data_IF_631371341785
#
_entry.id   IF_631371341785
#
_cell.length_a   1.000
_cell.length_b   1.000
_cell.length_c   1.000
_cell.angle_alpha   90.00
_cell.angle_beta   90.00
_cell.angle_gamma   90.00
#
_symmetry.space_group_name_H-M   'P 1'
#
loop_
_entity.id
_entity.type
_entity.pdbx_description
1 polymer ?
#
# COMPACT_ATOMS: atom_id res chain seq x y z
N UNK A 1 14.81 -39.87 15.69
CA UNK A 1 15.09 -38.36 15.75
C UNK A 1 14.97 -37.75 14.59
N UNK A 2 13.45 -36.79 14.15
CA UNK A 2 12.93 -35.76 13.05
C UNK A 2 13.41 -34.48 13.92
N UNK A 3 14.70 -33.94 12.75
CA UNK A 3 14.71 -32.77 12.98
C UNK A 3 14.26 -31.73 11.84
N UNK A 4 13.42 -31.18 12.49
CA UNK A 4 12.60 -30.44 11.78
C UNK A 4 13.17 -29.30 11.13
N UNK A 5 13.29 -29.21 9.52
CA UNK A 5 13.88 -27.87 8.95
C UNK A 5 13.08 -26.76 9.26
N UNK A 6 13.80 -25.51 8.78
CA UNK A 6 13.21 -24.51 9.67
C UNK A 6 11.94 -24.04 9.16
N UNK A 7 11.17 -23.58 9.99
CA UNK A 7 9.54 -23.08 9.15
C UNK A 7 9.62 -21.33 9.29
N UNK A 8 10.50 -20.94 8.04
CA UNK A 8 11.18 -19.30 7.90
C UNK A 8 10.12 -18.58 7.33
N UNK A 9 9.40 -19.03 6.32
CA UNK A 9 8.22 -18.84 5.50
C UNK A 9 7.55 -17.58 6.09
N UNK A 10 6.90 -19.16 6.72
CA UNK A 10 5.52 -18.19 7.19
C UNK A 10 5.86 -17.09 8.69
N UNK A 11 6.88 -17.14 9.03
CA UNK A 11 7.45 -15.83 9.61
C UNK A 11 8.07 -14.28 8.97
N UNK A 12 8.45 -14.66 7.85
CA UNK A 12 8.64 -13.54 6.79
C UNK A 12 7.51 -12.76 6.23
N UNK A 13 6.39 -14.07 5.98
CA UNK A 13 5.16 -13.47 5.34
C UNK A 13 4.11 -12.72 6.48
N UNK A 14 4.29 -12.94 7.60
CA UNK A 14 3.83 -12.58 8.89
C UNK A 14 4.01 -11.31 8.75
N UNK A 15 5.74 -10.87 9.25
CA UNK A 15 6.24 -9.94 9.06
C UNK A 15 6.11 -8.50 7.91
N UNK A 16 5.99 -9.10 7.00
CA UNK A 16 5.71 -8.61 5.62
C UNK A 16 4.39 -7.74 5.94
N UNK A 17 2.99 -8.71 6.30
CA UNK A 17 1.90 -8.28 6.60
C UNK A 17 1.52 -7.43 7.98
N UNK A 18 2.91 -7.66 8.92
CA UNK A 18 2.76 -6.96 9.90
C UNK A 18 3.09 -5.20 9.74
N UNK A 19 4.50 -5.27 8.76
CA UNK A 19 4.78 -3.67 8.25
C UNK A 19 4.56 -3.19 7.42
N UNK A 20 3.64 -3.78 6.48
CA UNK A 20 2.99 -3.35 5.68
C UNK A 20 1.57 -3.15 5.58
N UNK A 21 0.90 -3.97 6.18
CA UNK A 21 -0.60 -4.26 6.73
C UNK A 21 -1.24 -4.90 5.64
N UNK A 22 -0.70 -5.42 4.23
CA UNK A 22 -0.82 -6.35 3.43
C UNK A 22 -0.45 -7.65 2.93
N UNK A 23 -0.57 -8.60 2.12
CA UNK A 23 0.00 -9.63 1.52
C UNK A 23 0.90 -8.93 0.46
N UNK A 24 1.93 -10.13 0.23
CA UNK A 24 2.80 -9.74 -0.88
C UNK A 24 1.90 -9.72 -1.85
N UNK A 25 0.92 -10.39 -2.35
CA UNK A 25 0.31 -10.41 -3.58
C UNK A 25 -0.47 -9.24 -3.43
N UNK A 26 -0.85 -8.94 -2.58
CA UNK A 26 -1.70 -7.24 -2.55
C UNK A 26 -0.56 -6.07 -2.81
N UNK A 27 0.81 -6.40 -2.47
CA UNK A 27 1.95 -5.46 -2.72
C UNK A 27 2.62 -5.40 -4.04
N UNK A 28 2.16 -6.79 -4.60
CA UNK A 28 2.88 -7.00 -6.07
C UNK A 28 1.55 -6.25 -7.05
N UNK A 29 0.38 -6.84 -6.77
CA UNK A 29 -0.64 -6.08 -7.36
C UNK A 29 -0.42 -4.31 -7.30
N UNK A 30 -0.27 -3.58 -5.53
CA UNK A 30 0.01 -2.34 -5.96
C UNK A 30 0.86 -1.81 -6.75
N UNK A 31 1.96 -2.29 -6.49
CA UNK A 31 2.96 -2.03 -7.96
C UNK A 31 2.73 -1.91 -8.96
N UNK A 32 1.84 -3.23 -9.50
CA UNK A 32 1.30 -2.90 -10.87
C UNK A 32 0.31 -1.86 -11.47
N UNK A 33 -0.29 -1.68 -10.25
CA UNK A 33 -1.18 -0.58 -10.58
C UNK A 33 -0.56 0.38 -10.82
N UNK A 34 0.54 1.43 -9.92
CA UNK A 34 0.74 2.66 -9.79
C UNK A 34 2.35 3.12 -10.83
N UNK A 35 3.03 1.69 -11.35
CA UNK A 35 4.22 1.05 -12.09
C UNK A 35 3.80 2.70 -12.88
N UNK A 36 3.48 3.05 -13.83
CA UNK A 36 3.18 3.25 -15.34
C UNK A 36 3.14 5.11 -13.89
N UNK A 37 2.61 4.90 -13.71
CA UNK A 37 2.55 6.86 -12.75
C UNK A 37 3.80 7.12 -12.35
N UNK A 38 4.14 6.05 -11.41
CA UNK A 38 5.60 6.56 -10.52
C UNK A 38 6.95 6.51 -11.59
N UNK A 39 6.92 5.58 -12.48
CA UNK A 39 8.11 5.68 -13.72
C UNK A 39 7.93 7.13 -14.92
N UNK A 40 7.06 7.53 -14.90
CA UNK A 40 6.52 8.64 -16.12
C UNK A 40 6.79 9.81 -15.27
N UNK A 41 6.52 9.49 -13.99
CA UNK A 41 6.72 11.20 -12.90
C UNK A 41 7.64 11.02 -12.19
N UNK A 42 9.58 11.02 -12.80
CA UNK A 42 10.41 10.36 -11.15
C UNK A 42 10.45 12.15 -10.52
N UNK A 43 10.31 11.39 -9.15
CA UNK A 43 10.25 13.26 -8.69
C UNK A 43 11.51 14.20 -8.81
N UNK A 44 11.22 15.34 -8.76
CA UNK A 44 11.84 16.36 -9.44
C UNK A 44 13.61 16.33 -8.36
N UNK A 45 13.51 15.78 -7.22
CA UNK A 45 15.31 15.39 -6.83
C UNK A 45 15.84 14.13 -6.91
N UNK A 46 15.14 13.29 -7.51
CA UNK A 46 15.69 11.75 -8.28
C UNK A 46 15.72 12.28 -9.64
N UNK A 47 16.90 13.47 -9.88
CA UNK A 47 17.10 13.20 -11.61
C UNK A 47 18.26 11.73 -11.82
N UNK A 48 17.75 11.64 -13.23
CA UNK A 48 18.29 10.51 -13.85
C UNK A 48 19.54 9.83 -13.72
N UNK A 49 20.29 9.69 -12.48
CA UNK A 49 21.62 9.00 -12.56
C UNK A 49 21.45 7.43 -12.27
N UNK A 50 21.47 6.92 -12.59
CA UNK A 50 21.76 5.43 -12.55
C UNK A 50 22.03 4.75 -11.13
N UNK A 51 22.52 5.14 -10.16
CA UNK A 51 22.60 4.71 -9.01
C UNK A 51 21.67 5.19 -7.92
N UNK A 52 20.75 6.29 -8.66
CA UNK A 52 20.11 7.38 -7.12
C UNK A 52 18.39 6.92 -7.66
N UNK A 53 17.89 6.13 -8.62
CA UNK A 53 16.54 5.77 -8.88
C UNK A 53 16.14 5.19 -8.55
N UNK A 54 15.06 5.47 -7.70
CA UNK A 54 14.60 4.20 -6.68
C UNK A 54 13.30 3.70 -7.68
N UNK A 55 13.49 1.85 -7.46
CA UNK A 55 12.63 1.32 -7.95
C UNK A 55 10.93 1.33 -7.75
N UNK A 56 10.17 1.10 -8.76
CA UNK A 56 8.51 1.18 -8.06
C UNK A 56 8.64 0.23 -6.84
N UNK A 57 9.27 -0.70 -6.47
CA UNK A 57 8.84 -1.40 -5.46
C UNK A 57 9.48 -1.29 -4.46
N UNK A 58 10.22 -0.15 -4.38
CA UNK A 58 10.90 0.66 -3.17
C UNK A 58 10.09 1.56 -2.31
N UNK A 59 9.45 2.13 -4.36
CA UNK A 59 8.74 3.44 -3.93
C UNK A 59 7.45 3.06 -3.41
N UNK A 60 7.13 2.32 -3.29
CA UNK A 60 5.88 1.91 -3.11
C UNK A 60 6.08 1.18 -1.78
N UNK A 61 7.00 0.99 -0.74
CA UNK A 61 7.45 0.28 0.49
C UNK A 61 7.44 1.64 1.22
N UNK A 62 8.49 2.82 0.99
CA UNK A 62 8.57 3.57 1.55
C UNK A 62 6.87 4.48 1.76
N UNK A 63 6.40 4.58 0.60
CA UNK A 63 5.13 5.21 0.93
C UNK A 63 4.15 4.32 1.59
N UNK A 64 3.64 3.31 1.60
CA UNK A 64 2.92 2.15 2.40
C UNK A 64 3.37 2.40 3.74
N UNK A 65 4.83 2.39 3.95
CA UNK A 65 5.47 2.15 5.32
C UNK A 65 5.06 3.83 6.16
N UNK A 66 5.27 4.49 5.04
CA UNK A 66 4.88 5.88 5.49
C UNK A 66 3.35 5.61 6.10
N UNK A 67 2.37 5.39 5.10
CA UNK A 67 1.09 5.26 5.83
C UNK A 67 0.48 4.56 6.58
N UNK A 68 1.22 3.36 6.75
CA UNK A 68 1.07 2.28 7.56
C UNK A 68 1.68 2.70 9.28
N UNK A 69 2.85 2.79 9.00
CA UNK A 69 3.01 3.39 10.41
C UNK A 69 2.90 4.37 11.23
N UNK A 70 2.55 6.06 10.41
CA UNK A 70 2.47 7.06 10.68
C UNK A 70 3.81 7.68 11.28
N UNK A 71 5.14 7.14 11.47
CA UNK A 71 6.10 7.10 11.50
C UNK A 71 6.98 8.41 10.96
N UNK A 72 7.79 9.23 11.52
CA UNK A 72 8.00 10.62 10.78
C UNK A 72 8.92 10.35 9.64
N UNK A 73 8.93 11.24 8.66
CA UNK A 73 9.04 11.37 7.36
C UNK A 73 11.13 10.36 7.52
N UNK A 74 11.89 11.43 8.51
CA UNK A 74 12.94 11.68 8.41
C UNK A 74 13.46 9.93 9.52
N UNK A 75 12.48 9.17 9.90
CA UNK A 75 12.57 7.64 10.76
C UNK A 75 12.49 6.72 9.23
N UNK A 76 10.93 7.21 8.28
CA UNK A 76 11.10 6.19 7.24
C UNK A 76 12.52 6.66 6.27
N UNK A 77 12.93 7.70 5.85
CA UNK A 77 13.59 8.10 5.27
C UNK A 77 15.32 7.11 5.82
N UNK A 78 15.07 7.21 7.01
CA UNK A 78 16.64 6.42 7.55
C UNK A 78 16.72 4.48 7.51
N UNK A 79 15.30 4.09 7.46
CA UNK A 79 15.43 2.92 7.40
C UNK A 79 15.12 2.82 5.52
N UNK A 80 14.95 3.26 4.96
CA UNK A 80 15.40 3.04 3.40
C UNK A 80 16.78 3.50 2.55
N UNK A 81 17.39 4.24 3.58
CA UNK A 81 18.64 4.92 2.84
C UNK A 81 18.25 6.05 1.95
N UNK A 82 17.39 6.83 2.38
CA UNK A 82 16.28 8.13 1.54
C UNK A 82 16.32 9.10 1.86
N UNK A 83 16.04 10.43 1.81
CA UNK A 83 16.07 11.60 2.31
C UNK A 83 14.77 11.54 2.93
N UNK A 84 14.07 12.75 3.55
CA UNK A 84 13.18 12.96 4.07
C UNK A 84 12.32 13.72 2.95
N UNK A 85 13.17 14.36 2.28
CA UNK A 85 12.57 14.94 1.13
C UNK A 85 11.65 14.49 -0.14
N UNK A 86 12.74 13.14 -0.60
CA UNK A 86 12.24 11.54 -1.09
C UNK A 86 10.99 10.79 -0.87
N UNK A 87 11.19 10.45 0.80
CA UNK A 87 10.09 10.18 1.79
C UNK A 87 9.11 11.12 1.13
N UNK A 88 8.86 12.09 1.51
CA UNK A 88 7.58 13.03 0.96
C UNK A 88 6.92 13.04 -0.56
N UNK A 89 8.27 13.04 -1.62
CA UNK A 89 7.65 12.95 -2.65
C UNK A 89 7.29 12.05 -3.40
N UNK A 90 7.53 10.64 -3.06
CA UNK A 90 7.32 9.52 -3.40
C UNK A 90 5.92 8.84 -2.57
N UNK A 91 5.81 9.53 -1.15
CA UNK A 91 4.46 9.39 -0.78
C UNK A 91 3.49 9.60 -1.23
N UNK A 92 3.28 11.48 -1.57
CA UNK A 92 2.30 11.99 -2.51
C UNK A 92 2.00 11.60 -3.99
N UNK A 93 3.47 11.80 -4.37
CA UNK A 93 3.01 10.68 -5.50
C UNK A 93 2.02 9.27 -5.94
N UNK A 94 2.46 8.30 -4.79
CA UNK A 94 1.55 7.33 -4.82
C UNK A 94 0.03 7.37 -4.00
N UNK A 95 -0.28 8.52 -3.65
CA UNK A 95 -1.54 8.73 -3.47
C UNK A 95 -1.86 9.61 -4.49
N UNK A 96 -1.59 9.98 -5.10
CA UNK A 96 -1.97 10.47 -6.28
C UNK A 96 -2.13 9.86 -7.57
N UNK A 97 -1.35 8.60 -7.73
CA UNK A 97 -1.73 7.83 -8.76
C UNK A 97 -2.61 6.47 -7.85
N UNK A 98 -2.85 6.37 -6.92
CA UNK A 98 -3.97 5.68 -5.85
C UNK A 98 -5.00 6.33 -5.96
N UNK A 99 -5.44 7.81 -5.42
CA UNK A 99 -6.19 8.01 -6.16
C UNK A 99 -6.84 8.37 -7.84
N UNK A 100 -6.11 8.40 -8.70
CA UNK A 100 -6.47 8.69 -9.65
C UNK A 100 -7.18 7.59 -10.41
N UNK A 101 -6.26 6.30 -10.27
CA UNK A 101 -6.80 5.23 -10.30
C UNK A 101 -8.35 4.63 -9.49
N UNK A 102 -8.27 4.78 -8.18
CA UNK A 102 -9.45 4.72 -7.35
C UNK A 102 -10.22 5.64 -8.37
N UNK A 103 -10.43 6.51 -8.67
CA UNK A 103 -11.83 7.35 -9.08
C UNK A 103 -12.40 6.46 -10.09
N UNK A 104 -11.60 5.65 -11.11
CA UNK A 104 -12.18 4.36 -12.14
C UNK A 104 -12.74 3.38 -11.81
N UNK A 105 -12.44 2.86 -10.53
CA UNK A 105 -12.49 1.52 -9.75
C UNK A 105 -13.31 1.67 -8.69
N UNK A 106 -13.77 2.45 -8.00
CA UNK A 106 -14.35 2.61 -6.85
C UNK A 106 -15.47 3.22 -7.34
N UNK A 107 -16.47 2.41 -7.06
CA UNK A 107 -18.04 2.81 -7.14
C UNK A 107 -18.60 2.20 -5.85
N UNK A 108 -18.84 3.97 -5.35
CA UNK A 108 -19.75 3.86 -3.83
C UNK A 108 -20.49 3.08 -4.19
N UNK A 109 -20.82 2.30 -3.10
CA UNK A 109 -22.64 1.53 -3.34
C UNK A 109 -23.25 2.67 -3.29
N UNK A 110 -24.03 2.79 -4.08
CA UNK A 110 -25.17 4.07 -3.95
C UNK A 110 -25.96 4.06 -2.88
N UNK A 111 -26.06 5.22 -2.36
CA UNK A 111 -26.62 5.61 -0.70
C UNK A 111 -28.38 4.39 -1.10
N UNK A 112 -28.75 4.40 -2.33
CA UNK A 112 -29.64 3.39 -2.10
C UNK A 112 -29.95 1.65 -2.27
N UNK A 113 -28.50 1.39 -2.20
CA UNK A 113 -28.21 -0.11 -1.71
C UNK A 113 -28.57 0.16 -0.22
N UNK A 114 -27.94 1.15 0.18
CA UNK A 114 -28.06 0.84 1.80
C UNK A 114 -29.20 1.46 2.63
N UNK A 115 -30.22 1.97 1.70
CA UNK A 115 -31.86 2.31 2.07
C UNK A 115 -32.32 0.90 2.36
N UNK A 116 -32.07 0.23 1.53
CA UNK A 116 -33.03 -1.47 1.10
C UNK A 116 -32.61 -2.34 2.65
N UNK A 117 -31.45 -2.01 2.87
CA UNK A 117 -30.94 -3.17 4.28
C UNK A 117 -31.65 -2.97 5.25
N UNK A 118 -32.12 -1.48 5.81
CA UNK A 118 -32.93 -1.28 6.69
C UNK A 118 -34.16 -1.05 6.55
N UNK A 119 -34.81 -1.31 5.50
CA UNK A 119 -36.06 -2.15 5.28
C UNK A 119 -36.76 -3.34 5.76
N UNK A 120 -35.70 -4.35 6.30
CA UNK A 120 -36.15 -5.99 6.41
C UNK A 120 -35.81 -6.00 7.72
N UNK A 121 -36.96 -5.52 8.64
CA UNK A 121 -36.90 -6.13 10.03
C UNK A 121 -37.42 -7.32 9.87
N UNK A 122 -37.12 -8.51 10.87
CA UNK A 122 -37.77 -9.93 10.72
C UNK A 122 -39.25 -9.60 11.15
N UNK A 123 -40.19 -10.34 11.04
CA UNK A 123 -41.43 -10.88 11.46
C UNK A 123 -41.40 -11.77 12.25
N UNK A 124 -41.07 -11.63 13.57
CA UNK A 124 -41.47 -12.74 14.29
C UNK A 124 -42.79 -13.52 14.23
N UNK A 125 -42.95 -14.81 14.31
CA UNK A 125 -43.64 -15.55 14.49
C UNK A 125 -44.08 -15.74 16.14
N UNK A 126 -45.36 -15.05 16.63
CA UNK A 126 -45.58 -15.26 17.95
C UNK A 126 -45.85 -16.68 18.53
N UNK A 127 -45.11 -17.78 19.17
CA UNK A 127 -45.98 -18.45 19.66
C UNK A 127 -46.53 -18.00 21.10
#
# INVERSE_FOLDING_TARGET
MTTGGPTIPLEEEAAFKCFFRVSKNTFEYICSLVREDLVSRPPSGLINIEGRLLSVEKQVAIAMRRLASGESQVSVGGAFGVGQSTVSQVTWRFVESMEDRARHHMKWPALEERRKRRKKKPKNPLL
#
